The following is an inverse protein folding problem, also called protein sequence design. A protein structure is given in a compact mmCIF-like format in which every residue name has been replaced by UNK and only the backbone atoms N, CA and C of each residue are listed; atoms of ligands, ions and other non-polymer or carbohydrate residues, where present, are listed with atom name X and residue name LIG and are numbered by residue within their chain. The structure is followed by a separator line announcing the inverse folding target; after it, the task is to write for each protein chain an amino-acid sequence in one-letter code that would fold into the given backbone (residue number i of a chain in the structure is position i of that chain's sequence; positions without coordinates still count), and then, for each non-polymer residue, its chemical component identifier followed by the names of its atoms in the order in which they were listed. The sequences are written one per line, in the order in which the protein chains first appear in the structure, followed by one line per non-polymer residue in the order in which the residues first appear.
data_IF_719962338549
#
_entry.id   IF_719962338549
#
_cell.length_a   1.000
_cell.length_b   1.000
_cell.length_c   1.000
_cell.angle_alpha   90.00
_cell.angle_beta   90.00
_cell.angle_gamma   90.00
#
_symmetry.space_group_name_H-M   'P 1'
#
loop_
_entity.id
_entity.type
_entity.pdbx_description
1 polymer ?
#
# COMPACT_ATOMS: atom_id res chain seq x y z
N UNK A 1 -42.70 -15.75 2.49
CA UNK A 1 -42.07 -16.25 1.40
C UNK A 1 -41.49 -15.09 0.88
N UNK A 2 -39.91 -15.10 1.05
CA UNK A 2 -38.90 -14.41 0.63
C UNK A 2 -39.03 -12.68 0.61
N UNK A 3 -38.77 -11.84 1.17
CA UNK A 3 -37.94 -10.57 1.27
C UNK A 3 -37.25 -10.89 -0.29
N UNK A 4 -37.68 -10.92 -1.87
CA UNK A 4 -36.78 -10.35 -2.79
C UNK A 4 -35.63 -9.30 -2.32
N UNK A 5 -34.33 -9.39 -1.86
CA UNK A 5 -33.60 -8.26 -1.93
C UNK A 5 -33.42 -7.39 -3.14
N UNK A 6 -33.87 -5.75 -2.64
CA UNK A 6 -33.78 -5.03 -4.02
C UNK A 6 -32.52 -4.63 -4.48
N UNK A 7 -31.99 -5.50 -4.61
CA UNK A 7 -30.41 -5.48 -5.73
C UNK A 7 -30.60 -3.54 -6.49
N UNK A 8 -31.60 -3.08 -7.20
CA UNK A 8 -31.52 -1.62 -7.23
C UNK A 8 -31.07 -0.90 -6.11
N UNK A 9 -31.23 -1.52 -5.16
CA UNK A 9 -31.10 -0.52 -4.34
C UNK A 9 -30.01 -0.47 -3.30
N UNK A 10 -29.31 -1.68 -3.62
CA UNK A 10 -28.22 -2.70 -3.28
C UNK A 10 -26.86 -1.54 -3.97
N UNK A 11 -27.60 -1.63 -5.26
CA UNK A 11 -26.38 -1.14 -6.51
C UNK A 11 -26.03 0.05 -6.35
N UNK A 12 -27.29 0.72 -5.90
CA UNK A 12 -27.32 3.04 -5.64
C UNK A 12 -26.42 2.84 -4.81
N UNK A 13 -26.73 1.97 -3.51
CA UNK A 13 -25.69 2.31 -2.04
C UNK A 13 -24.39 1.96 -2.84
N UNK A 14 -24.09 0.89 -3.15
CA UNK A 14 -22.69 0.87 -3.88
C UNK A 14 -21.96 1.42 -4.38
N UNK A 15 -22.87 2.10 -5.33
CA UNK A 15 -22.25 3.29 -6.34
C UNK A 15 -21.84 4.81 -5.78
N UNK A 16 -23.08 5.15 -4.77
CA UNK A 16 -22.83 6.07 -3.74
C UNK A 16 -21.28 5.83 -2.88
N UNK A 17 -21.02 4.53 -2.37
CA UNK A 17 -20.14 4.55 -1.73
C UNK A 17 -18.68 4.52 -2.09
N UNK A 18 -19.13 3.95 -3.71
CA UNK A 18 -17.55 4.45 -4.76
C UNK A 18 -17.25 5.72 -4.65
N UNK A 19 -18.27 6.65 -5.21
CA UNK A 19 -18.51 7.88 -5.22
C UNK A 19 -17.73 8.85 -4.16
N UNK A 20 -18.05 8.40 -3.24
CA UNK A 20 -17.70 9.00 -1.95
C UNK A 20 -16.22 8.79 -1.66
N UNK A 21 -15.72 7.23 -1.38
CA UNK A 21 -14.57 6.76 -1.53
C UNK A 21 -13.76 7.61 -2.40
N UNK A 22 -14.03 7.88 -3.53
CA UNK A 22 -13.05 7.83 -4.53
C UNK A 22 -13.11 10.01 -4.34
N UNK A 23 -14.13 10.32 -3.90
CA UNK A 23 -13.79 11.49 -3.86
C UNK A 23 -13.40 11.92 -1.99
N UNK A 24 -13.29 10.84 -1.37
CA UNK A 24 -12.63 10.82 -0.19
C UNK A 24 -11.18 10.67 -0.48
N UNK A 25 -10.76 9.77 -1.08
CA UNK A 25 -9.41 9.79 -2.11
C UNK A 25 -8.29 10.75 -2.78
N UNK A 26 -9.53 11.47 -3.00
CA UNK A 26 -8.85 12.86 -3.66
C UNK A 26 -8.68 13.61 -2.22
N UNK A 27 -9.61 13.95 -1.09
CA UNK A 27 -8.79 14.83 0.03
C UNK A 27 -8.53 14.36 0.52
N UNK A 28 -8.02 13.10 1.19
CA UNK A 28 -7.34 12.39 1.84
C UNK A 28 -5.55 12.58 1.64
N UNK A 29 -5.09 12.92 0.45
CA UNK A 29 -4.13 13.79 0.46
C UNK A 29 -3.32 14.66 1.22
N UNK A 30 -4.56 15.63 1.37
CA UNK A 30 -4.52 16.93 1.67
C UNK A 30 -4.44 17.23 3.05
N UNK A 31 -5.13 16.28 3.71
CA UNK A 31 -5.60 16.37 5.31
C UNK A 31 -4.65 15.11 6.01
N UNK A 32 -4.27 14.12 4.98
CA UNK A 32 -3.85 12.92 6.00
C UNK A 32 -2.64 13.05 7.14
N UNK A 33 -1.72 13.83 6.71
CA UNK A 33 -0.87 14.70 7.39
C UNK A 33 -1.42 15.07 8.63
N UNK A 34 -1.82 16.47 8.52
CA UNK A 34 -3.05 16.72 9.51
C UNK A 34 -3.35 16.15 10.59
N UNK A 35 -4.08 15.05 10.18
CA UNK A 35 -5.03 13.92 11.01
C UNK A 35 -4.05 13.30 11.63
N UNK A 36 -3.07 12.16 10.63
CA UNK A 36 -2.03 11.42 11.18
C UNK A 36 -1.44 12.35 12.34
N UNK A 37 -0.82 13.73 12.13
CA UNK A 37 -0.39 14.64 13.45
C UNK A 37 -0.84 14.47 14.58
N UNK A 38 -2.20 14.59 13.93
CA UNK A 38 -3.76 15.12 15.63
C UNK A 38 -3.24 13.98 16.18
N UNK A 39 -3.50 12.16 15.34
CA UNK A 39 -4.22 10.81 16.16
C UNK A 39 -2.64 10.75 16.44
N UNK A 40 -1.74 10.76 16.07
CA UNK A 40 0.03 10.98 16.52
C UNK A 40 -0.07 11.19 18.03
N UNK A 41 0.04 12.87 17.86
CA UNK A 41 -0.26 14.09 18.87
C UNK A 41 -0.85 13.47 19.80
N UNK A 42 -2.61 12.67 19.72
CA UNK A 42 -3.08 12.73 20.82
C UNK A 42 -2.62 10.97 21.40
N UNK A 43 -2.06 10.06 20.56
CA UNK A 43 -1.71 8.69 20.87
C UNK A 43 -0.32 8.51 21.83
N UNK A 44 0.50 9.98 21.74
CA UNK A 44 1.77 10.39 22.15
C UNK A 44 1.19 10.75 23.60
N UNK A 45 0.22 11.80 23.96
CA UNK A 45 -0.19 12.22 24.97
C UNK A 45 -1.16 11.43 25.84
N UNK A 46 -1.54 10.26 25.32
CA UNK A 46 -2.57 9.88 26.08
C UNK A 46 -1.57 8.93 27.11
N UNK A 47 -0.70 8.05 25.80
CA UNK A 47 0.77 7.26 26.66
C UNK A 47 1.57 8.12 27.31
N UNK A 48 1.50 8.93 26.97
CA UNK A 48 2.99 9.70 27.81
C UNK A 48 1.89 10.54 29.43
N UNK A 49 0.74 10.64 28.97
CA UNK A 49 0.49 11.11 30.30
C UNK A 49 -0.22 9.79 31.47
N UNK A 50 -0.83 8.56 30.83
CA UNK A 50 -1.07 7.78 31.63
C UNK A 50 0.80 6.81 32.22
N UNK A 51 1.27 6.65 31.06
CA UNK A 51 2.49 6.27 32.18
C UNK A 51 3.79 7.28 32.99
N UNK A 52 3.20 8.74 32.38
CA UNK A 52 3.56 9.80 34.01
C UNK A 52 3.24 9.63 35.37
N UNK A 53 1.99 9.75 35.10
CA UNK A 53 1.13 9.16 36.15
C UNK A 53 1.59 8.00 37.18
N UNK A 54 1.69 7.04 36.42
CA UNK A 54 1.97 5.60 36.99
C UNK A 54 3.40 6.17 37.63
N UNK A 55 4.51 6.90 37.19
CA UNK A 55 5.71 7.00 37.45
C UNK A 55 5.79 7.97 38.74
N UNK A 56 4.84 9.02 38.23
CA UNK A 56 4.69 9.80 39.29
C UNK A 56 3.94 9.41 40.72
N UNK A 57 3.53 8.54 40.53
CA UNK A 57 2.73 7.90 42.25
C UNK A 57 4.41 7.32 42.54
N UNK A 58 5.32 6.84 41.81
CA UNK A 58 6.76 5.96 42.32
C UNK A 58 7.78 7.36 42.59
N UNK A 59 8.10 8.10 42.22
CA UNK A 59 8.63 9.14 42.30
C UNK A 59 8.67 10.55 42.78
N UNK A 60 7.18 10.92 43.26
CA UNK A 60 6.57 11.41 43.33
C UNK A 60 6.97 13.01 43.09
N UNK A 61 7.46 12.89 41.82
CA UNK A 61 8.15 14.49 41.25
C UNK A 61 7.04 14.20 39.99
N UNK A 62 6.44 15.20 38.99
CA UNK A 62 6.05 15.43 37.67
C UNK A 62 6.48 15.28 36.91
N UNK A 63 7.91 16.77 36.81
CA UNK A 63 8.79 17.00 36.01
C UNK A 63 9.52 15.75 35.35
N UNK A 64 10.07 15.31 36.71
CA UNK A 64 10.92 14.15 36.77
C UNK A 64 10.35 12.80 36.13
N UNK A 65 9.22 12.17 36.42
CA UNK A 65 8.44 11.67 35.70
C UNK A 65 8.16 11.68 33.98
N UNK A 66 7.78 12.87 33.63
CA UNK A 66 7.72 13.35 32.13
C UNK A 66 9.04 13.15 31.76
N UNK A 67 10.18 13.77 31.82
CA UNK A 67 11.72 13.29 31.40
C UNK A 67 11.86 11.72 31.42
N UNK A 68 11.84 11.15 32.04
CA UNK A 68 12.12 9.57 32.42
C UNK A 68 11.31 8.65 31.59
N UNK A 69 10.25 9.15 31.68
CA UNK A 69 9.10 8.20 30.71
C UNK A 69 9.36 8.76 28.99
N UNK A 70 9.77 9.80 28.76
CA UNK A 70 9.88 10.19 27.25
C UNK A 70 11.09 9.81 26.95
N UNK A 71 12.25 9.96 27.81
CA UNK A 71 13.81 8.87 27.38
C UNK A 71 13.65 7.21 27.17
N UNK A 72 12.80 6.86 27.98
CA UNK A 72 12.56 5.33 27.94
C UNK A 72 11.14 5.44 26.54
N UNK A 73 10.58 6.07 26.48
CA UNK A 73 9.77 5.95 24.91
C UNK A 73 10.22 5.84 24.12
N UNK A 74 10.90 7.02 23.76
CA UNK A 74 12.54 6.85 22.77
C UNK A 74 13.34 6.09 22.24
N UNK A 75 13.79 5.85 23.68
CA UNK A 75 14.98 5.14 23.80
C UNK A 75 14.75 3.34 23.25
N UNK A 76 13.06 3.41 23.83
CA UNK A 76 12.74 1.80 23.60
C UNK A 76 12.46 2.16 21.88
N UNK A 77 11.44 3.09 21.50
CA UNK A 77 11.13 3.36 20.20
C UNK A 77 12.40 2.61 19.06
N UNK A 78 13.49 3.63 19.01
CA UNK A 78 14.64 3.53 18.35
C UNK A 78 15.14 2.29 18.40
N UNK A 79 15.33 1.52 19.55
CA UNK A 79 15.95 0.06 19.72
C UNK A 79 14.44 -0.59 18.89
N UNK A 80 13.23 -0.62 18.88
CA UNK A 80 12.20 -1.09 18.10
C UNK A 80 12.55 -1.23 17.14
N UNK A 81 12.78 -0.13 16.26
CA UNK A 81 12.96 0.26 14.56
C UNK A 81 14.73 -0.14 14.70
N UNK A 82 15.15 -0.31 15.32
CA UNK A 82 16.84 -0.97 15.01
C UNK A 82 16.25 -1.96 14.95
N UNK A 83 15.77 -2.87 15.27
CA UNK A 83 16.02 -4.25 15.56
C UNK A 83 14.96 -4.74 14.62
N UNK A 84 13.92 -3.95 14.32
CA UNK A 84 12.94 -4.18 13.30
C UNK A 84 13.31 -4.19 12.14
N UNK A 85 14.19 -3.13 11.91
CA UNK A 85 14.56 -2.56 9.87
C UNK A 85 15.70 -3.83 10.24
N UNK A 86 16.99 -4.39 11.33
CA UNK A 86 17.61 -5.30 11.08
C UNK A 86 16.83 -6.65 10.47
N UNK A 87 16.00 -7.05 11.12
CA UNK A 87 14.90 -8.52 11.06
C UNK A 87 14.26 -8.32 9.65
N UNK A 88 14.13 -7.28 9.52
CA UNK A 88 13.17 -7.09 8.19
C UNK A 88 14.11 -7.16 7.34
N UNK A 89 15.22 -6.21 7.20
CA UNK A 89 15.58 -6.02 6.17
C UNK A 89 16.78 -7.10 5.79
N UNK A 90 17.04 -8.46 7.06
CA UNK A 90 17.54 -9.91 6.60
C UNK A 90 16.55 -10.54 5.84
N UNK A 91 15.52 -10.84 6.24
CA UNK A 91 14.06 -11.40 5.99
C UNK A 91 14.04 -11.01 4.27
N UNK A 92 13.90 -9.42 3.89
CA UNK A 92 14.01 -9.23 2.46
C UNK A 92 15.19 -9.19 1.47
N UNK A 93 16.39 -9.33 2.43
CA UNK A 93 17.98 -9.92 1.89
C UNK A 93 17.49 -11.40 1.70
N UNK A 94 17.22 -12.10 2.62
CA UNK A 94 16.95 -13.67 2.29
C UNK A 94 15.89 -14.27 1.46
N UNK A 95 14.85 -13.07 1.12
CA UNK A 95 13.81 -13.26 0.04
C UNK A 95 14.66 -13.29 -1.24
N UNK A 96 15.12 -11.82 -1.05
CA UNK A 96 16.04 -11.28 -2.35
C UNK A 96 16.62 -12.19 -2.85
N UNK A 97 17.78 -13.01 -2.32
CA UNK A 97 18.48 -14.36 -3.01
C UNK A 97 17.62 -15.04 -2.89
N UNK A 98 16.43 -15.80 -2.76
CA UNK A 98 15.95 -16.54 -3.31
C UNK A 98 14.96 -16.45 -4.05
N UNK A 99 14.66 -15.17 -4.76
CA UNK A 99 14.31 -14.48 -5.67
C UNK A 99 15.39 -13.84 -7.21
N UNK A 100 16.80 -14.95 -6.53
CA UNK A 100 18.29 -14.80 -7.89
C UNK A 100 17.12 -15.03 -8.55
N UNK A 101 17.64 -14.72 -9.80
CA UNK A 101 16.94 -14.64 -11.66
C UNK A 101 17.10 -16.32 -11.80
N UNK A 102 17.76 -16.71 -11.31
CA UNK A 102 17.95 -18.57 -11.68
C UNK A 102 16.55 -19.52 -11.13
N UNK A 103 16.30 -18.83 -9.98
CA UNK A 103 15.30 -20.01 -9.08
C UNK A 103 14.21 -18.80 -9.64
N UNK A 104 13.98 -18.04 -9.54
CA UNK A 104 12.29 -17.42 -10.68
C UNK A 104 12.35 -17.80 -12.68
N UNK A 105 13.61 -17.86 -13.05
CA UNK A 105 13.49 -18.30 -14.47
C UNK A 105 13.28 -20.03 -13.95
N UNK A 106 13.74 -20.86 -13.28
CA UNK A 106 13.05 -22.41 -12.91
C UNK A 106 11.71 -22.29 -12.54
N UNK A 107 11.36 -21.72 -11.90
CA UNK A 107 9.45 -21.62 -11.25
C UNK A 107 9.14 -21.12 -12.51
N UNK A 108 9.05 -19.92 -12.95
CA UNK A 108 8.39 -19.95 -14.31
C UNK A 108 8.25 -20.35 -15.29
N UNK A 109 9.85 -21.39 -15.35
CA UNK A 109 9.05 -22.24 -16.36
C UNK A 109 8.38 -23.38 -16.03
N UNK A 110 8.38 -24.11 -14.80
CA UNK A 110 7.47 -24.86 -14.41
C UNK A 110 6.06 -24.08 -14.28
N UNK A 111 5.88 -22.81 -13.64
CA UNK A 111 4.21 -22.17 -14.07
C UNK A 111 4.23 -22.16 -15.81
N UNK A 112 5.26 -21.92 -16.03
CA UNK A 112 4.71 -21.99 -17.49
C UNK A 112 4.20 -23.13 -18.22
N UNK A 113 4.87 -24.22 -17.69
CA UNK A 113 4.63 -25.73 -18.44
C UNK A 113 3.33 -25.86 -17.82
N UNK A 114 3.17 -25.22 -16.29
CA UNK A 114 2.07 -25.88 -15.74
C UNK A 114 0.62 -25.45 -15.99
N UNK A 115 1.14 -24.00 -16.81
CA UNK A 115 -0.36 -22.77 -16.98
C UNK A 115 -0.61 -23.46 -18.68
N UNK A 116 0.92 -23.94 -19.38
CA UNK A 116 0.30 -24.40 -21.00
C UNK A 116 -0.08 -26.26 -20.85
N UNK A 117 -0.03 -26.48 -19.66
CA UNK A 117 -0.56 -28.42 -19.63
C UNK A 117 -1.82 -28.10 -18.83
N UNK A 118 -2.66 -27.54 -17.99
CA UNK A 118 -3.29 -26.45 -17.20
C UNK A 118 -4.39 -26.22 -18.03
N UNK A 119 -4.26 -26.13 -19.75
CA UNK A 119 -4.92 -24.87 -20.07
C UNK A 119 -5.99 -25.76 -21.24
N UNK A 120 -7.14 -25.72 -21.19
CA UNK A 120 -8.06 -26.50 -22.12
C UNK A 120 -7.90 -26.25 -23.30
N UNK A 121 -7.79 -27.49 -24.32
CA UNK A 121 -7.80 -27.70 -25.67
C UNK A 121 -8.45 -26.56 -26.37
N UNK A 122 -9.63 -26.01 -26.02
CA UNK A 122 -10.07 -24.73 -26.41
C UNK A 122 -9.80 -23.61 -26.56
N UNK A 123 -8.30 -23.53 -25.73
CA UNK A 123 -7.16 -22.31 -25.76
C UNK A 123 -5.94 -22.74 -27.29
N UNK A 124 -5.77 -23.68 -27.22
CA UNK A 124 -5.09 -24.42 -28.71
C UNK A 124 -5.61 -24.01 -29.68
N UNK A 125 -7.09 -24.75 -30.07
CA UNK A 125 -7.94 -24.05 -31.23
C UNK A 125 -8.36 -22.63 -31.45
N UNK A 126 -7.93 -21.56 -30.32
CA UNK A 126 -8.21 -20.45 -30.62
C UNK A 126 -6.68 -20.17 -31.15
N UNK A 127 -5.77 -20.43 -31.21
CA UNK A 127 -4.58 -20.19 -32.22
C UNK A 127 -4.98 -20.48 -34.10
N UNK A 128 -6.08 -21.38 -34.18
CA UNK A 128 -6.18 -21.33 -35.56
C UNK A 128 -7.35 -21.20 -36.23
N UNK A 129 -7.61 -19.90 -35.14
CA UNK A 129 -9.31 -18.92 -36.00
C UNK A 129 -9.12 -17.86 -35.67
N UNK A 130 -8.24 -16.91 -36.14
CA UNK A 130 -8.70 -15.71 -37.12
C UNK A 130 -8.97 -14.70 -36.13
N UNK A 131 -7.51 -13.83 -35.89
CA UNK A 131 -7.69 -12.23 -36.87
C UNK A 131 -7.58 -10.83 -35.65
N UNK A 132 -8.67 -11.29 -35.08
CA UNK A 132 -9.36 -10.22 -33.93
C UNK A 132 -8.93 -10.38 -32.13
N UNK A 133 -8.29 -10.88 -32.23
CA UNK A 133 -8.18 -11.31 -30.34
C UNK A 133 -6.32 -10.38 -30.62
N UNK A 134 -5.67 -10.17 -31.18
CA UNK A 134 -4.26 -9.35 -31.28
C UNK A 134 -4.38 -8.15 -31.59
N UNK A 135 -5.67 -7.99 -32.32
CA UNK A 135 -5.87 -6.46 -32.75
C UNK A 135 -6.13 -5.66 -31.41
N UNK A 136 -7.35 -6.46 -30.76
CA UNK A 136 -7.61 -6.05 -29.33
C UNK A 136 -6.91 -5.93 -28.10
N UNK A 137 -5.52 -6.85 -28.75
CA UNK A 137 -4.54 -7.13 -27.59
C UNK A 137 -3.12 -6.14 -27.60
N UNK A 138 -3.42 -5.52 -28.88
CA UNK A 138 -2.30 -4.49 -29.65
C UNK A 138 -3.59 -3.16 -29.06
N UNK A 139 -4.65 -2.83 -29.09
CA UNK A 139 -5.34 -1.77 -28.55
C UNK A 139 -5.53 -1.15 -27.01
N UNK A 140 -5.54 -2.32 -26.55
CA UNK A 140 -5.35 -2.62 -24.77
C UNK A 140 -4.09 -2.24 -24.10
N UNK A 141 -2.69 -2.61 -25.18
CA UNK A 141 -1.30 -2.25 -24.54
C UNK A 141 -1.37 -0.88 -25.26
N UNK A 142 -1.63 -0.25 -26.34
CA UNK A 142 -1.40 0.53 -26.88
C UNK A 142 -2.73 1.73 -25.73
N UNK A 143 -3.74 1.15 -25.61
CA UNK A 143 -4.84 2.74 -24.52
C UNK A 143 -3.82 2.50 -22.90
N UNK A 144 -3.54 1.20 -22.51
CA UNK A 144 -2.36 1.20 -21.12
C UNK A 144 -0.72 1.55 -21.28
N UNK A 145 -0.69 1.80 -22.23
CA UNK A 145 0.71 2.73 -22.75
C UNK A 145 0.66 4.12 -22.92
N UNK A 146 -0.82 4.42 -23.22
CA UNK A 146 -1.01 5.88 -23.57
C UNK A 146 -1.24 6.51 -22.16
N UNK A 147 -1.84 5.50 -21.00
CA UNK A 147 -2.54 5.97 -20.39
C UNK A 147 -0.60 5.95 -19.44
N UNK A 148 0.10 5.55 -19.15
CA UNK A 148 1.47 5.45 -18.53
C UNK A 148 1.86 6.42 -19.00
N UNK A 149 2.03 6.78 -20.22
CA UNK A 149 3.10 7.98 -20.84
C UNK A 149 2.11 8.87 -20.33
N UNK A 150 0.94 9.64 -20.45
CA UNK A 150 0.26 10.59 -19.64
C UNK A 150 -0.15 10.68 -18.40
N UNK A 151 0.05 9.48 -17.08
CA UNK A 151 0.91 9.46 -16.14
C UNK A 151 2.66 10.01 -15.95
N UNK A 152 3.21 9.43 -17.00
CA UNK A 152 4.74 10.29 -16.93
C UNK A 152 4.87 11.44 -17.27
N UNK A 153 3.91 11.84 -18.08
CA UNK A 153 3.89 13.16 -18.27
C UNK A 153 3.26 13.61 -17.54
N UNK A 154 2.71 13.82 -16.15
CA UNK A 154 2.03 14.11 -15.27
C UNK A 154 3.22 13.96 -14.03
N UNK A 155 3.79 12.95 -13.74
CA UNK A 155 4.94 12.88 -12.83
C UNK A 155 6.29 13.69 -13.59
N UNK A 156 6.01 13.89 -14.59
CA UNK A 156 7.35 14.65 -14.94
C UNK A 156 7.08 15.94 -15.03
N UNK A 157 5.86 16.70 -15.54
CA UNK A 157 5.71 17.67 -14.55
C UNK A 157 5.72 18.39 -13.44
N UNK A 158 5.54 17.32 -12.33
CA UNK A 158 5.30 17.04 -11.23
C UNK A 158 7.02 17.40 -10.59
N UNK A 159 7.56 16.20 -10.78
CA UNK A 159 8.88 16.30 -10.86
C UNK A 159 9.74 17.40 -11.25
N UNK A 160 9.26 18.04 -11.66
CA UNK A 160 10.03 19.14 -12.49
C UNK A 160 9.55 20.61 -11.77
N UNK A 161 8.33 20.34 -11.33
CA UNK A 161 7.59 21.41 -10.66
C UNK A 161 8.20 21.53 -9.11
N UNK A 162 9.02 20.09 -8.35
CA UNK A 162 9.32 19.91 -7.03
C UNK A 162 11.00 20.55 -7.46
N UNK A 163 11.35 20.35 -8.47
CA UNK A 163 13.19 19.79 -8.63
C UNK A 163 12.94 21.87 -9.04
N UNK A 164 12.48 22.55 -9.98
CA UNK A 164 12.55 23.69 -9.56
C UNK A 164 11.98 25.18 -8.74
N UNK A 165 11.33 24.12 -7.40
CA UNK A 165 10.98 24.79 -6.49
C UNK A 165 12.01 24.37 -5.11
N UNK A 166 12.85 23.18 -5.38
CA UNK A 166 13.91 23.04 -4.47
C UNK A 166 15.49 23.63 -4.56
N UNK A 167 15.31 24.41 -5.54
CA UNK A 167 16.39 24.75 -6.41
C UNK A 167 16.07 26.78 -5.80
#
# INVERSE_FOLDING_TARGET
MKHQPNYFQLIYRVIIGLISLWFLSIIWPYISDVVLMLVFAFLFTTILLSSVDALERKIRSRGLSVLVVVVILLGGIGTFFGSFISQMSQQAVEFSSRIDKKTLTNEFKILGEKVTSSMPEFVRDMQSSNGDMAGKLSELINTVLGSLASMAGVIGNFMFIATMVFI
#
